data_IF_078362893564
#
_entry.id   IF_078362893564
#
_cell.length_a   1.000
_cell.length_b   1.000
_cell.length_c   1.000
_cell.angle_alpha   90.00
_cell.angle_beta   90.00
_cell.angle_gamma   90.00
#
_symmetry.space_group_name_H-M   'P 1'
#
loop_
_entity.id
_entity.type
_entity.pdbx_description
1 polymer ?
#
# COMPACT_ATOMS: atom_id res chain seq x y z
N UNK A 1 -33.26 19.58 45.74
CA UNK A 1 -32.48 18.44 46.45
C UNK A 1 -31.76 17.24 45.46
N UNK A 2 -30.29 17.52 45.77
CA UNK A 2 -29.58 16.51 46.14
C UNK A 2 -29.81 15.61 44.78
N UNK A 3 -28.38 14.61 44.36
CA UNK A 3 -27.37 14.74 44.04
C UNK A 3 -26.90 13.80 42.94
N UNK A 4 -25.87 13.73 42.40
CA UNK A 4 -24.77 12.97 41.90
C UNK A 4 -23.28 13.44 41.61
N UNK A 5 -22.57 13.11 41.86
CA UNK A 5 -20.76 13.18 41.91
C UNK A 5 -20.41 12.22 40.90
N UNK A 6 -19.43 13.24 40.13
CA UNK A 6 -18.26 12.28 39.76
C UNK A 6 -17.13 13.21 39.82
N UNK A 7 -16.24 12.73 40.72
CA UNK A 7 -15.20 13.53 41.14
C UNK A 7 -13.85 12.51 39.95
N UNK A 8 -13.18 13.66 38.99
CA UNK A 8 -11.94 12.85 38.07
C UNK A 8 -10.91 13.44 39.26
N UNK A 9 -10.37 11.93 39.95
CA UNK A 9 -9.25 11.95 40.20
C UNK A 9 -8.50 10.82 40.04
N UNK A 10 -7.48 10.65 38.98
CA UNK A 10 -6.39 9.55 38.78
C UNK A 10 -5.63 9.99 38.59
N UNK A 11 -4.74 9.73 39.91
CA UNK A 11 -3.20 10.16 40.24
C UNK A 11 -2.38 8.65 39.97
N UNK A 12 -1.48 8.90 38.96
CA UNK A 12 -0.31 8.18 39.14
C UNK A 12 0.57 7.98 38.07
N UNK A 13 1.67 8.37 37.96
CA UNK A 13 3.36 8.00 37.71
C UNK A 13 3.91 8.28 38.91
N UNK A 14 5.37 7.85 39.20
CA UNK A 14 6.42 6.37 38.17
C UNK A 14 6.60 5.30 39.17
N UNK A 15 7.77 4.77 39.21
CA UNK A 15 8.48 4.16 38.10
C UNK A 15 9.28 2.99 38.25
N UNK A 16 9.55 1.85 37.35
CA UNK A 16 10.71 1.30 38.24
C UNK A 16 11.61 0.58 36.69
N UNK A 17 12.44 1.09 36.91
CA UNK A 17 14.24 0.46 36.31
C UNK A 17 14.44 -1.35 36.52
N UNK A 18 14.44 -1.88 35.80
CA UNK A 18 14.92 -3.09 36.07
C UNK A 18 16.28 -3.41 36.21
N UNK A 19 17.19 -3.25 36.82
CA UNK A 19 18.48 -3.26 36.10
C UNK A 19 18.80 -4.88 36.82
N UNK A 20 20.17 -5.53 35.88
CA UNK A 20 20.42 -7.38 35.80
C UNK A 20 21.19 -7.24 34.62
N UNK A 21 22.74 -7.29 35.85
CA UNK A 21 24.08 -7.12 34.28
C UNK A 21 24.46 -8.21 35.00
N UNK A 22 25.17 -9.07 34.01
CA UNK A 22 27.00 -9.89 33.78
C UNK A 22 26.28 -11.15 33.40
N UNK A 23 26.83 -11.81 32.48
CA UNK A 23 28.16 -12.44 32.26
C UNK A 23 28.12 -14.15 32.43
N UNK A 24 28.13 -14.77 31.55
CA UNK A 24 29.55 -15.90 31.08
C UNK A 24 29.20 -16.35 29.93
N UNK A 25 30.63 -15.91 29.24
CA UNK A 25 31.32 -16.81 28.04
C UNK A 25 32.12 -18.12 28.71
N UNK A 26 31.65 -19.15 28.24
CA UNK A 26 32.48 -20.16 28.21
C UNK A 26 32.65 -21.20 27.11
N UNK A 27 33.94 -22.14 27.15
CA UNK A 27 34.38 -22.68 25.98
C UNK A 27 33.96 -24.10 25.55
N UNK A 28 33.96 -24.05 23.88
CA UNK A 28 34.07 -25.79 23.70
C UNK A 28 34.20 -26.63 23.81
N UNK A 29 33.43 -27.42 22.51
CA UNK A 29 34.23 -28.59 21.98
C UNK A 29 33.47 -29.47 20.87
N UNK A 30 33.98 -29.41 19.68
CA UNK A 30 33.63 -30.29 18.50
C UNK A 30 33.01 -31.31 18.57
N UNK A 31 32.41 -32.09 17.79
CA UNK A 31 32.47 -33.12 17.43
C UNK A 31 32.23 -33.18 16.12
N UNK A 32 32.35 -33.60 14.63
CA UNK A 32 31.78 -33.73 13.15
C UNK A 32 30.77 -34.78 13.28
N UNK A 33 29.89 -34.19 12.23
CA UNK A 33 29.51 -34.88 11.53
C UNK A 33 29.00 -34.52 9.92
N UNK A 34 29.69 -35.19 9.14
CA UNK A 34 29.17 -35.80 7.93
C UNK A 34 28.56 -35.05 7.08
N UNK A 35 29.63 -34.36 6.15
CA UNK A 35 28.99 -33.29 4.70
C UNK A 35 27.88 -34.73 3.96
N UNK A 36 26.80 -35.03 4.32
CA UNK A 36 26.30 -35.81 3.09
C UNK A 36 25.38 -34.79 1.88
N UNK A 37 26.16 -35.08 0.96
CA UNK A 37 25.87 -34.54 -0.48
C UNK A 37 24.21 -33.89 -0.60
N UNK A 38 24.63 -32.82 -0.72
CA UNK A 38 23.07 -32.33 -1.49
C UNK A 38 23.22 -31.60 -2.75
N UNK A 39 22.49 -32.37 -3.28
CA UNK A 39 22.38 -32.28 -5.00
C UNK A 39 21.87 -30.90 -5.23
N UNK A 40 22.48 -29.50 -5.96
CA UNK A 40 21.56 -28.65 -6.38
C UNK A 40 20.69 -29.47 -7.62
N UNK A 41 19.32 -28.93 -6.67
CA UNK A 41 17.98 -28.74 -7.32
C UNK A 41 18.16 -27.28 -7.59
N UNK A 42 18.55 -27.04 -9.29
CA UNK A 42 18.77 -25.85 -10.26
C UNK A 42 17.25 -25.31 -10.40
N UNK A 43 16.53 -25.31 -8.85
CA UNK A 43 15.29 -24.75 -9.04
C UNK A 43 15.57 -23.23 -9.28
N UNK A 44 15.34 -22.21 -10.33
CA UNK A 44 15.56 -21.53 -10.70
C UNK A 44 14.50 -20.22 -9.76
N UNK A 45 15.37 -19.53 -8.73
CA UNK A 45 14.32 -18.78 -7.63
C UNK A 45 13.85 -18.03 -8.98
N UNK A 46 12.80 -18.08 -9.42
CA UNK A 46 12.52 -16.74 -10.22
C UNK A 46 11.55 -15.35 -9.17
N UNK A 47 12.73 -14.95 -8.91
CA UNK A 47 12.59 -13.72 -8.14
C UNK A 47 12.34 -12.85 -9.42
N UNK A 48 11.65 -13.18 -10.02
CA UNK A 48 10.84 -11.77 -11.27
C UNK A 48 9.79 -11.63 -10.40
N UNK A 49 9.36 -11.41 -9.21
CA UNK A 49 8.30 -10.41 -8.47
C UNK A 49 8.03 -9.30 -7.93
N UNK A 50 9.29 -8.76 -8.48
CA UNK A 50 9.21 -7.37 -7.50
C UNK A 50 9.79 -6.44 -8.99
N UNK A 51 10.82 -6.36 -9.28
CA UNK A 51 11.27 -6.04 -10.14
C UNK A 51 10.63 -5.59 -11.45
N UNK A 52 10.53 -6.75 -12.08
CA UNK A 52 9.30 -7.54 -13.13
C UNK A 52 7.99 -6.97 -13.26
N UNK A 53 7.68 -6.67 -11.44
CA UNK A 53 6.18 -5.72 -11.09
C UNK A 53 6.06 -4.04 -11.42
N UNK A 54 7.44 -3.83 -11.13
CA UNK A 54 7.90 -2.50 -11.12
C UNK A 54 7.39 -1.70 -12.51
N UNK A 55 8.40 -2.80 -13.33
CA UNK A 55 8.43 -2.35 -14.73
C UNK A 55 7.22 -2.78 -15.62
N UNK A 56 6.75 -3.31 -15.59
CA UNK A 56 5.67 -4.19 -15.67
C UNK A 56 4.18 -2.78 -15.41
N UNK A 57 4.11 -2.28 -14.71
CA UNK A 57 3.22 -1.32 -14.04
C UNK A 57 3.97 0.20 -14.52
N UNK A 58 5.00 0.70 -14.61
CA UNK A 58 5.36 1.43 -15.00
C UNK A 58 5.26 1.49 -17.14
N UNK A 59 5.73 0.19 -17.58
CA UNK A 59 5.04 0.30 -19.01
C UNK A 59 3.90 0.35 -18.96
N UNK A 60 3.02 -0.37 -18.33
CA UNK A 60 1.40 -0.05 -18.82
C UNK A 60 1.15 1.37 -18.34
N UNK A 61 1.64 1.71 -17.36
CA UNK A 61 1.11 3.54 -16.79
C UNK A 61 1.70 4.32 -18.04
N UNK A 62 2.91 4.42 -18.62
CA UNK A 62 3.27 4.85 -19.77
C UNK A 62 2.60 4.62 -20.99
N UNK A 63 2.12 3.36 -21.58
CA UNK A 63 1.51 3.38 -22.58
C UNK A 63 -0.11 3.50 -22.55
N UNK A 64 -0.47 3.53 -20.79
CA UNK A 64 -1.77 3.64 -20.64
C UNK A 64 -2.00 5.60 -20.27
N UNK A 65 -1.13 6.29 -20.54
CA UNK A 65 -1.58 7.33 -20.46
C UNK A 65 -1.49 8.37 -21.26
N UNK A 66 -0.98 7.37 -22.72
CA UNK A 66 -1.09 8.17 -24.01
C UNK A 66 -2.34 8.93 -24.44
N UNK A 67 -3.53 8.14 -24.39
CA UNK A 67 -4.60 9.16 -24.07
C UNK A 67 -4.78 10.18 -23.54
N UNK A 68 -4.14 10.74 -22.44
CA UNK A 68 -4.71 11.54 -21.77
C UNK A 68 -3.62 12.75 -22.33
N UNK A 69 -2.73 12.60 -22.53
CA UNK A 69 -1.58 13.02 -23.42
C UNK A 69 -2.24 13.57 -24.80
N UNK A 70 -2.88 12.74 -25.23
CA UNK A 70 -3.27 13.12 -27.05
C UNK A 70 -4.87 14.07 -26.41
N UNK A 71 -5.13 13.88 -25.50
CA UNK A 71 -6.56 14.74 -24.93
C UNK A 71 -6.66 16.31 -25.34
N UNK A 72 -5.74 17.01 -25.57
CA UNK A 72 -5.30 18.15 -25.71
C UNK A 72 -6.31 18.92 -24.38
N UNK A 73 -5.99 18.18 -23.18
CA UNK A 73 -6.17 18.82 -21.64
C UNK A 73 -5.03 19.50 -21.22
N UNK A 74 -5.56 20.40 -20.32
CA UNK A 74 -4.43 21.11 -20.05
C UNK A 74 -3.52 20.50 -18.86
N UNK A 75 -2.35 20.81 -18.78
CA UNK A 75 -1.21 20.15 -18.46
C UNK A 75 -1.31 19.19 -16.84
N UNK A 76 -2.49 20.53 -16.35
CA UNK A 76 -2.96 19.96 -14.60
C UNK A 76 -3.87 19.13 -14.57
N UNK A 77 -4.67 19.34 -15.54
CA UNK A 77 -5.38 18.59 -15.50
C UNK A 77 -5.01 16.81 -16.10
N UNK A 78 -4.31 16.89 -17.10
CA UNK A 78 -3.40 15.59 -17.05
C UNK A 78 -2.63 15.33 -15.89
N UNK A 79 -1.74 15.83 -15.12
CA UNK A 79 -1.03 15.05 -14.04
C UNK A 79 -1.94 14.44 -13.57
N UNK A 80 -3.33 15.62 -13.05
CA UNK A 80 -4.24 14.67 -11.93
C UNK A 80 -4.84 13.92 -12.42
N UNK A 81 -5.22 13.34 -13.96
CA UNK A 81 -5.60 12.07 -14.86
C UNK A 81 -4.50 11.47 -14.35
N UNK A 82 -3.57 11.30 -14.88
CA UNK A 82 -2.05 10.44 -14.06
C UNK A 82 -2.22 9.79 -13.21
N UNK A 83 -2.24 10.74 -11.84
CA UNK A 83 -2.41 9.94 -10.57
C UNK A 83 -3.80 9.93 -9.99
N UNK A 84 -4.65 9.52 -10.99
CA UNK A 84 -6.44 9.18 -10.70
C UNK A 84 -5.86 7.84 -11.21
N UNK A 85 -5.30 7.58 -12.19
CA UNK A 85 -5.32 6.43 -13.16
C UNK A 85 -3.89 5.07 -11.85
N UNK A 86 -2.86 5.85 -11.70
CA UNK A 86 -1.85 5.20 -10.75
C UNK A 86 -2.65 4.83 -9.63
N UNK A 87 -3.65 5.59 -8.91
CA UNK A 87 -4.36 5.10 -7.63
C UNK A 87 -5.00 4.05 -8.19
N UNK A 88 -5.71 4.07 -9.14
CA UNK A 88 -6.30 3.27 -9.58
C UNK A 88 -5.97 1.71 -9.67
N UNK A 89 -5.23 1.47 -10.37
CA UNK A 89 -3.90 0.56 -10.23
C UNK A 89 -3.58 0.01 -9.07
N UNK A 90 -3.23 0.71 -8.32
CA UNK A 90 -2.18 0.70 -6.54
C UNK A 90 -3.69 0.13 -6.34
N UNK A 91 -5.22 0.52 -5.91
CA UNK A 91 -6.09 -0.25 -5.50
C UNK A 91 -6.05 -1.56 -6.30
N UNK A 92 -6.53 -1.75 -7.10
CA UNK A 92 -6.31 -2.92 -8.34
C UNK A 92 -5.39 -4.18 -7.99
N UNK A 93 -4.17 -3.43 -7.62
CA UNK A 93 -3.02 -4.60 -7.41
C UNK A 93 -3.55 -5.07 -5.74
N UNK A 94 -3.66 -3.88 -4.79
CA UNK A 94 -3.78 -4.27 -3.68
C UNK A 94 -5.31 -4.94 -3.15
N UNK A 95 -6.33 -4.95 -4.05
CA UNK A 95 -6.97 -5.81 -3.73
C UNK A 95 -7.15 -7.69 -4.33
N UNK A 96 -6.33 -6.96 -5.35
CA UNK A 96 -5.55 -8.42 -5.87
C UNK A 96 -4.35 -9.20 -4.98
N UNK A 97 -3.87 -8.48 -4.02
CA UNK A 97 -3.05 -8.84 -2.58
C UNK A 97 -3.99 -9.66 -1.52
N UNK A 98 -5.26 -8.67 -1.39
CA UNK A 98 -5.99 -8.87 -0.06
C UNK A 98 -6.70 -10.66 -0.72
N UNK A 99 -6.76 -10.63 -1.86
CA UNK A 99 -7.98 -11.73 -2.54
C UNK A 99 -6.78 -12.66 -2.43
N UNK A 100 -5.60 -13.42 -2.88
CA UNK A 100 -4.57 -13.47 -2.56
C UNK A 100 -4.01 -14.25 -1.14
N UNK A 101 -4.06 -12.99 -0.44
CA UNK A 101 -3.77 -13.50 0.78
C UNK A 101 -4.68 -14.31 1.29
N UNK A 102 -6.07 -13.93 1.21
CA UNK A 102 -7.45 -14.84 1.71
C UNK A 102 -7.24 -16.18 1.69
N UNK A 103 -6.64 -16.30 -0.38
CA UNK A 103 -6.71 -17.81 -0.68
C UNK A 103 -5.35 -18.18 0.24
N UNK A 104 -4.58 -17.56 0.35
CA UNK A 104 -2.92 -18.59 0.68
C UNK A 104 -3.58 -19.46 2.43
N UNK A 105 -3.61 -20.31 2.26
CA UNK A 105 -4.02 -21.83 3.29
C UNK A 105 -2.00 -21.64 4.52
N UNK A 106 -1.20 -21.04 3.32
CA UNK A 106 -0.10 -21.51 4.53
C UNK A 106 0.21 -20.54 5.72
N UNK A 107 -0.72 -19.59 5.54
CA UNK A 107 -0.38 -18.39 7.24
C UNK A 107 -1.25 -18.77 8.15
N UNK A 108 -0.89 -18.47 8.98
CA UNK A 108 -1.60 -18.65 10.11
C UNK A 108 -2.55 -17.76 10.34
N UNK A 109 -3.78 -17.72 10.75
CA UNK A 109 -5.06 -16.77 11.26
C UNK A 109 -4.83 -15.32 11.62
N UNK A 110 -3.96 -15.66 12.72
CA UNK A 110 -2.87 -14.17 13.57
C UNK A 110 -2.89 -13.24 12.46
N UNK A 111 -1.63 -13.80 11.32
CA UNK A 111 -0.54 -13.42 10.76
C UNK A 111 -1.60 -13.11 9.58
N UNK A 112 -2.54 -13.60 8.91
CA UNK A 112 -3.01 -13.13 7.97
C UNK A 112 -4.08 -11.65 8.10
N UNK A 113 -4.62 -12.11 9.48
CA UNK A 113 -5.61 -10.85 10.05
C UNK A 113 -4.92 -9.82 10.02
N UNK A 114 -3.97 -9.74 10.82
CA UNK A 114 -2.51 -8.57 10.81
C UNK A 114 -2.40 -8.22 9.69
N UNK A 115 -2.04 -8.62 8.37
CA UNK A 115 -1.85 -8.19 7.03
C UNK A 115 -2.97 -7.57 6.60
N UNK A 116 -4.40 -8.48 6.55
CA UNK A 116 -5.51 -7.69 6.04
C UNK A 116 -5.96 -6.54 6.86
N UNK A 117 -5.65 -6.07 7.92
CA UNK A 117 -6.26 -4.71 8.62
C UNK A 117 -4.66 -3.82 8.00
N UNK A 118 -3.58 -4.01 7.66
CA UNK A 118 -2.92 -3.29 6.92
C UNK A 118 -3.07 -2.73 5.70
N UNK A 119 -3.72 -4.16 4.83
CA UNK A 119 -4.60 -4.09 3.31
C UNK A 119 -5.53 -2.86 3.32
N UNK A 120 -6.32 -3.41 4.09
CA UNK A 120 -7.55 -2.44 4.11
C UNK A 120 -7.57 -0.67 4.55
N UNK A 121 -6.20 -0.01 5.78
CA UNK A 121 -5.80 0.61 5.75
C UNK A 121 -5.10 1.47 4.73
N UNK A 122 -4.16 0.63 4.00
CA UNK A 122 -3.65 1.28 2.63
C UNK A 122 -5.11 1.31 1.66
N UNK A 123 -5.44 0.43 1.30
CA UNK A 123 -6.68 0.70 0.32
C UNK A 123 -7.91 2.09 0.95
N UNK A 124 -8.00 2.23 2.31
CA UNK A 124 -8.43 3.36 2.73
C UNK A 124 -8.05 4.38 2.50
N UNK A 125 -6.32 4.85 2.42
CA UNK A 125 -5.57 5.75 2.01
C UNK A 125 -5.52 6.17 0.68
N UNK A 126 -5.54 5.05 -0.11
CA UNK A 126 -5.29 5.30 -1.42
C UNK A 126 -7.35 5.75 -2.14
N UNK A 127 -8.09 4.92 -1.36
CA UNK A 127 -9.72 5.36 -1.65
C UNK A 127 -9.56 7.10 -1.54
N UNK A 128 -9.19 7.28 -0.38
CA UNK A 128 -9.29 8.81 0.14
C UNK A 128 -8.07 10.19 -1.01
N UNK A 129 -7.27 9.21 -1.42
CA UNK A 129 -6.45 9.69 -2.51
C UNK A 129 -6.94 10.17 -3.52
N UNK A 130 -7.68 9.07 -4.14
CA UNK A 130 -8.39 9.26 -5.62
C UNK A 130 -10.21 9.70 -5.28
N UNK A 131 -10.28 9.88 -4.54
CA UNK A 131 -11.86 11.13 -4.09
C UNK A 131 -11.17 12.45 -4.06
N UNK A 132 -9.85 12.84 -3.82
CA UNK A 132 -8.98 13.97 -3.68
C UNK A 132 -8.71 14.25 -4.56
N UNK A 133 -8.03 13.40 -5.56
CA UNK A 133 -7.84 13.83 -7.19
C UNK A 133 -8.97 14.30 -7.92
N UNK A 134 -9.88 13.64 -7.94
CA UNK A 134 -11.55 13.40 -8.57
C UNK A 134 -11.49 14.99 -8.18
N UNK A 135 -11.36 15.71 -6.82
CA UNK A 135 -11.99 17.03 -6.22
C UNK A 135 -11.26 17.81 -6.82
N UNK A 136 -9.93 17.63 -6.82
CA UNK A 136 -8.87 18.70 -7.91
C UNK A 136 -9.48 19.11 -8.85
N UNK A 137 -9.73 17.70 -9.92
CA UNK A 137 -10.30 17.94 -11.41
C UNK A 137 -11.49 18.48 -11.55
N UNK A 138 -11.99 18.63 -10.26
CA UNK A 138 -13.58 18.92 -10.50
C UNK A 138 -13.33 20.12 -10.32
N UNK A 139 -12.47 20.70 -9.07
CA UNK A 139 -11.86 22.38 -8.74
C UNK A 139 -11.38 23.19 -10.47
N UNK A 140 -10.93 22.03 -10.87
CA UNK A 140 -10.14 22.76 -12.07
C UNK A 140 -11.75 23.07 -13.33
N UNK A 141 -12.54 22.16 -13.33
CA UNK A 141 -13.46 22.56 -14.01
C UNK A 141 -14.48 23.82 -13.81
N UNK A 142 -14.56 23.74 -12.66
CA UNK A 142 -15.49 25.06 -11.69
C UNK A 142 -14.97 26.05 -11.83
N UNK A 143 -13.63 26.36 -12.04
CA UNK A 143 -12.89 28.03 -11.56
C UNK A 143 -12.37 28.18 -13.25
N UNK A 144 -13.08 27.53 -14.28
CA UNK A 144 -12.61 27.98 -15.29
C UNK A 144 -11.51 27.49 -15.95
N UNK A 145 -10.66 26.38 -15.32
CA UNK A 145 -9.19 26.08 -16.26
C UNK A 145 -9.80 25.29 -17.24
N UNK A 146 -10.96 24.47 -17.02
CA UNK A 146 -11.32 23.61 -18.26
C UNK A 146 -12.90 23.84 -18.85
N UNK A 147 -12.45 24.36 -20.03
CA UNK A 147 -14.10 24.13 -20.98
C UNK A 147 -14.40 23.17 -20.38
N UNK A 148 -16.00 23.41 -20.79
CA UNK A 148 -17.04 22.05 -20.74
C UNK A 148 -16.88 20.78 -21.79
N UNK A 149 -16.07 21.12 -22.83
CA UNK A 149 -15.75 20.11 -23.81
C UNK A 149 -14.69 19.13 -23.01
N UNK A 150 -13.52 19.99 -22.35
CA UNK A 150 -12.78 19.36 -21.73
C UNK A 150 -13.17 18.53 -20.49
N UNK A 151 -13.63 18.90 -19.77
CA UNK A 151 -14.34 18.44 -18.69
C UNK A 151 -14.99 17.24 -18.81
N UNK A 152 -15.51 17.44 -19.59
CA UNK A 152 -16.19 15.84 -20.42
C UNK A 152 -15.61 14.58 -20.55
N UNK A 153 -14.18 15.12 -21.34
CA UNK A 153 -13.42 14.58 -21.67
C UNK A 153 -12.55 13.98 -20.55
N UNK A 154 -11.98 15.14 -19.55
CA UNK A 154 -11.63 14.38 -18.62
C UNK A 154 -12.03 13.11 -17.71
N UNK A 155 -13.34 13.41 -17.40
CA UNK A 155 -14.52 12.73 -16.99
C UNK A 155 -14.56 11.46 -17.62
N UNK A 156 -14.25 11.20 -18.87
CA UNK A 156 -14.65 10.39 -19.88
C UNK A 156 -12.94 9.18 -19.64
N UNK A 157 -12.13 10.47 -19.79
CA UNK A 157 -10.88 9.32 -19.25
C UNK A 157 -10.91 8.63 -18.21
N UNK A 158 -11.02 9.17 -16.64
CA UNK A 158 -10.72 8.94 -15.85
C UNK A 158 -11.48 7.47 -15.68
N UNK A 159 -13.00 7.00 -16.57
CA UNK A 159 -13.87 5.95 -16.12
C UNK A 159 -13.12 4.81 -17.25
N UNK A 160 -11.89 5.16 -18.40
CA UNK A 160 -11.33 4.08 -18.90
C UNK A 160 -10.17 3.63 -18.22
N UNK A 161 -10.94 2.26 -18.32
CA UNK A 161 -9.19 1.20 -17.58
C UNK A 161 -9.12 0.83 -18.88
#
# INVERSE_FOLDING_TARGET
MINLNLQVANTAQPPTLNAGAKKAVDDGLEMASTNTTATPVEGIKVSLSSLSLEKSAEDRSTRSNKDIEESGLPDQAQKILKMIREIQQKIEDKQQELEALMADTSLSAEVKQARVGVLQSELGTLTASLMTANNSLAKLSRNGTLSDAQAKQASALTMKK
#
